data_IF_219125445800
#
_entry.id   IF_219125445800
#
_cell.length_a   1.000
_cell.length_b   1.000
_cell.length_c   1.000
_cell.angle_alpha   90.00
_cell.angle_beta   90.00
_cell.angle_gamma   90.00
#
_symmetry.space_group_name_H-M   'P 1'
#
loop_
_entity.id
_entity.type
_entity.pdbx_description
1 polymer ?
#
# COMPACT_ATOMS: atom_id res chain seq x y z
N UNK A 1 -22.32 8.34 -32.42
CA UNK A 1 -21.61 7.47 -33.46
C UNK A 1 -21.27 6.44 -33.60
N UNK A 2 -22.26 5.31 -34.55
CA UNK A 2 -21.48 4.41 -34.53
C UNK A 2 -21.52 3.76 -36.37
N UNK A 3 -20.25 3.06 -36.26
CA UNK A 3 -19.83 2.82 -37.43
C UNK A 3 -20.39 1.36 -37.75
N UNK A 4 -21.65 1.36 -38.98
CA UNK A 4 -23.11 0.12 -39.27
C UNK A 4 -22.20 -0.62 -39.97
N UNK A 5 -20.63 -0.41 -40.65
CA UNK A 5 -19.89 -1.74 -41.40
C UNK A 5 -19.95 -2.90 -40.66
N UNK A 6 -19.91 -4.38 -40.58
CA UNK A 6 -19.86 -5.14 -40.68
C UNK A 6 -17.93 -5.50 -40.18
N UNK A 7 -17.48 -4.34 -40.64
CA UNK A 7 -15.93 -4.19 -40.53
C UNK A 7 -15.61 -3.30 -39.75
N UNK A 8 -16.44 -2.48 -38.77
CA UNK A 8 -16.04 -1.21 -38.61
C UNK A 8 -14.95 -0.61 -38.55
N UNK A 9 -14.47 -0.42 -39.88
CA UNK A 9 -13.62 0.45 -40.87
C UNK A 9 -13.86 1.99 -40.63
N UNK A 10 -15.04 2.58 -40.63
CA UNK A 10 -14.90 4.09 -40.25
C UNK A 10 -14.25 4.65 -39.86
N UNK A 11 -13.70 6.03 -40.56
CA UNK A 11 -12.47 6.15 -40.00
C UNK A 11 -12.90 7.94 -39.56
N UNK A 12 -12.93 8.29 -38.54
CA UNK A 12 -13.03 10.11 -38.38
C UNK A 12 -11.86 10.51 -37.80
N UNK A 13 -11.53 11.50 -38.73
CA UNK A 13 -10.29 12.79 -38.41
C UNK A 13 -10.80 13.81 -38.43
N UNK A 14 -10.30 14.63 -36.99
CA UNK A 14 -10.41 16.13 -36.69
C UNK A 14 -10.84 16.36 -34.91
N UNK A 15 -11.50 17.31 -34.94
CA UNK A 15 -11.75 17.75 -33.72
C UNK A 15 -13.42 17.51 -33.23
N UNK A 16 -13.50 16.94 -32.42
CA UNK A 16 -15.10 16.61 -31.70
C UNK A 16 -15.32 18.03 -30.75
N UNK A 17 -16.45 18.14 -31.03
CA UNK A 17 -17.16 19.35 -30.31
C UNK A 17 -18.30 19.11 -29.49
N UNK A 18 -18.19 18.05 -28.56
CA UNK A 18 -19.69 17.47 -28.07
C UNK A 18 -19.87 18.31 -27.01
N UNK A 19 -21.71 18.97 -27.11
CA UNK A 19 -22.60 19.73 -26.13
C UNK A 19 -23.48 18.87 -25.99
N UNK A 20 -23.75 17.69 -25.86
CA UNK A 20 -25.08 16.57 -25.42
C UNK A 20 -24.24 15.32 -24.29
N UNK A 21 -25.54 15.38 -23.80
CA UNK A 21 -25.00 14.43 -22.62
C UNK A 21 -24.72 12.79 -23.16
N UNK A 22 -25.76 12.85 -24.17
CA UNK A 22 -26.34 11.47 -24.85
C UNK A 22 -25.53 11.15 -26.13
N UNK A 23 -24.18 11.59 -25.84
CA UNK A 23 -23.06 10.66 -27.30
C UNK A 23 -22.55 9.18 -26.59
N UNK A 24 -22.72 9.09 -28.26
CA UNK A 24 -21.87 7.23 -27.87
C UNK A 24 -21.25 6.93 -28.67
N UNK A 25 -20.12 6.40 -28.61
CA UNK A 25 -18.92 5.90 -29.53
C UNK A 25 -18.66 4.49 -29.49
N UNK A 26 -19.62 3.37 -30.54
CA UNK A 26 -19.97 2.34 -29.93
C UNK A 26 -19.09 1.81 -30.77
N UNK A 27 -18.22 2.01 -32.01
CA UNK A 27 -17.42 1.38 -33.24
C UNK A 27 -17.03 2.59 -33.80
N UNK A 28 -15.91 2.21 -34.73
CA UNK A 28 -15.00 3.09 -35.78
C UNK A 28 -13.40 3.08 -35.34
N UNK A 29 -13.27 3.83 -36.19
CA UNK A 29 -11.68 4.45 -35.88
C UNK A 29 -11.51 5.91 -35.44
N UNK A 30 -11.05 6.47 -34.53
CA UNK A 30 -11.42 7.81 -34.40
C UNK A 30 -9.77 8.15 -33.97
N UNK A 31 -8.94 8.98 -34.89
CA UNK A 31 -7.57 9.49 -35.04
C UNK A 31 -7.76 11.14 -34.43
N UNK A 32 -7.38 11.62 -34.33
CA UNK A 32 -7.45 13.42 -33.76
C UNK A 32 -5.61 13.80 -33.85
N UNK A 33 -5.11 14.29 -34.93
CA UNK A 33 -4.28 14.75 -34.83
C UNK A 33 -3.96 15.91 -33.88
N UNK A 34 -4.92 16.64 -33.65
CA UNK A 34 -4.56 17.96 -32.96
C UNK A 34 -5.00 17.88 -31.37
N UNK A 35 -5.42 16.35 -30.58
CA UNK A 35 -5.08 16.23 -29.17
C UNK A 35 -6.50 17.20 -28.97
N UNK A 36 -8.04 17.11 -29.48
CA UNK A 36 -8.99 17.85 -28.88
C UNK A 36 -10.33 17.75 -29.05
N UNK A 37 -10.33 16.58 -28.55
CA UNK A 37 -12.25 16.28 -28.05
C UNK A 37 -12.21 17.39 -26.76
N UNK A 38 -13.30 18.38 -27.24
CA UNK A 38 -13.87 19.22 -26.46
C UNK A 38 -15.21 18.77 -25.86
N UNK A 39 -15.44 18.59 -24.76
CA UNK A 39 -16.50 18.57 -24.15
C UNK A 39 -16.98 19.49 -23.26
N UNK A 40 -18.27 19.98 -23.48
CA UNK A 40 -18.81 21.12 -23.00
C UNK A 40 -20.02 21.23 -21.69
N UNK A 41 -19.38 21.50 -20.83
CA UNK A 41 -20.08 21.61 -19.37
C UNK A 41 -20.34 20.09 -18.62
N UNK A 42 -18.89 19.83 -18.94
CA UNK A 42 -18.72 18.21 -17.64
C UNK A 42 -19.05 17.22 -18.59
N UNK A 43 -20.06 17.27 -19.59
CA UNK A 43 -20.84 15.96 -20.21
C UNK A 43 -19.02 15.20 -20.60
N UNK A 44 -19.74 14.00 -20.72
CA UNK A 44 -18.81 12.83 -21.04
C UNK A 44 -19.34 11.93 -22.23
N UNK A 45 -18.70 11.42 -23.00
CA UNK A 45 -19.09 10.98 -24.46
C UNK A 45 -18.88 9.57 -23.47
N UNK A 46 -20.16 8.42 -23.52
CA UNK A 46 -19.98 6.76 -23.20
C UNK A 46 -18.96 6.19 -24.22
N UNK A 47 -18.07 5.77 -24.17
CA UNK A 47 -17.14 4.71 -25.02
C UNK A 47 -17.70 3.17 -24.89
N UNK A 48 -18.51 2.49 -25.75
CA UNK A 48 -18.80 1.06 -26.04
C UNK A 48 -18.16 0.40 -26.88
N UNK A 49 -16.92 1.08 -27.92
CA UNK A 49 -16.11 0.52 -29.00
C UNK A 49 -15.72 1.57 -29.68
N UNK A 50 -14.71 0.63 -30.76
CA UNK A 50 -13.97 1.76 -31.26
C UNK A 50 -12.03 1.36 -31.22
N UNK A 51 -11.46 2.05 -32.37
CA UNK A 51 -10.33 2.26 -31.80
C UNK A 51 -9.86 3.78 -31.78
N UNK A 52 -8.94 4.14 -31.19
CA UNK A 52 -8.71 5.58 -30.50
C UNK A 52 -6.96 5.92 -30.47
N UNK A 53 -6.66 6.78 -31.38
CA UNK A 53 -5.74 7.76 -30.86
C UNK A 53 -5.38 7.77 -29.51
N UNK A 54 -6.49 7.99 -28.95
CA UNK A 54 -5.96 8.70 -27.38
C UNK A 54 -7.97 8.45 -27.00
N UNK A 55 -7.62 7.99 -25.19
CA UNK A 55 -8.98 8.11 -24.70
C UNK A 55 -8.80 8.58 -23.22
N UNK A 56 -9.33 9.75 -23.38
CA UNK A 56 -9.19 10.50 -21.58
C UNK A 56 -10.19 10.15 -20.66
N UNK A 57 -10.01 10.26 -19.12
CA UNK A 57 -11.20 10.26 -18.80
C UNK A 57 -11.96 11.90 -18.41
N UNK A 58 -11.40 12.55 -18.78
CA UNK A 58 -11.91 14.55 -18.78
C UNK A 58 -12.82 14.21 -20.00
N UNK A 59 -12.82 13.48 -20.90
CA UNK A 59 -14.16 13.51 -22.02
C UNK A 59 -14.61 12.02 -21.99
N UNK A 60 -14.64 10.88 -21.71
CA UNK A 60 -14.62 9.73 -22.05
C UNK A 60 -15.22 9.01 -20.72
N UNK A 61 -16.02 8.59 -20.59
CA UNK A 61 -16.68 8.00 -19.85
C UNK A 61 -16.99 5.75 -20.38
N UNK A 62 -16.19 4.71 -19.91
CA UNK A 62 -16.26 3.21 -20.26
C UNK A 62 -17.30 2.65 -20.07
N UNK A 63 -18.04 2.17 -21.72
CA UNK A 63 -19.26 1.09 -21.34
C UNK A 63 -18.96 -0.13 -19.59
N UNK A 64 -20.49 -0.24 -19.10
CA UNK A 64 -19.69 -1.23 -18.11
C UNK A 64 -19.05 -2.62 -18.86
N UNK A 65 -18.10 -2.97 -17.50
CA UNK A 65 -17.32 -4.45 -17.62
C UNK A 65 -16.52 -3.79 -19.54
N UNK A 66 -16.13 -3.10 -19.81
CA UNK A 66 -15.11 -2.60 -20.35
C UNK A 66 -14.28 -2.12 -20.12
N UNK A 67 -13.19 -2.63 -21.18
CA UNK A 67 -11.10 -1.50 -20.71
C UNK A 67 -10.91 -1.42 -22.56
N UNK A 68 -9.54 -0.17 -21.96
CA UNK A 68 -9.17 -0.30 -23.21
C UNK A 68 -7.76 -1.24 -22.73
N UNK A 69 -7.36 -1.17 -24.31
CA UNK A 69 -6.51 -2.14 -24.48
C UNK A 69 -5.26 -1.93 -25.66
N UNK A 70 -4.25 -1.53 -25.45
CA UNK A 70 -3.02 -1.00 -26.32
C UNK A 70 -3.02 -1.93 -27.63
N UNK A 71 -3.22 -1.46 -28.69
CA UNK A 71 -3.30 -1.73 -30.12
C UNK A 71 -1.91 -2.77 -30.27
N UNK A 72 -0.69 -2.39 -29.81
CA UNK A 72 0.47 -2.71 -30.15
C UNK A 72 1.09 -3.54 -29.08
N UNK A 73 1.04 -3.78 -28.27
CA UNK A 73 0.87 -4.38 -26.94
C UNK A 73 0.26 -5.71 -26.92
N UNK A 74 -1.02 -5.33 -26.94
CA UNK A 74 -2.51 -6.29 -26.75
C UNK A 74 -2.51 -6.20 -24.88
N UNK A 75 -2.04 -5.19 -24.15
CA UNK A 75 -2.16 -4.89 -22.70
C UNK A 75 -3.08 -4.14 -22.41
N UNK A 76 -4.00 -4.56 -21.36
CA UNK A 76 -5.01 -3.95 -20.77
C UNK A 76 -4.37 -2.88 -19.96
N UNK A 77 -5.43 -1.39 -20.05
CA UNK A 77 -4.56 0.14 -19.38
C UNK A 77 -5.63 0.16 -18.53
N UNK A 78 -5.00 1.19 -17.20
CA UNK A 78 -5.59 0.72 -15.74
C UNK A 78 -6.96 1.79 -16.17
N UNK A 79 -7.85 1.33 -15.36
CA UNK A 79 -8.91 2.53 -15.42
C UNK A 79 -8.61 3.59 -15.01
N UNK A 80 -7.58 3.61 -14.11
CA UNK A 80 -7.16 5.15 -12.88
C UNK A 80 -6.66 5.78 -13.60
N UNK A 81 -6.30 5.14 -15.19
CA UNK A 81 -5.41 6.57 -15.88
C UNK A 81 -5.87 7.44 -16.58
N UNK A 82 -5.41 8.39 -16.58
CA UNK A 82 -6.24 9.84 -16.95
C UNK A 82 -6.23 10.08 -18.67
N UNK A 83 -4.99 9.38 -19.12
CA UNK A 83 -4.90 9.51 -20.30
C UNK A 83 -4.26 8.08 -21.28
N UNK A 84 -4.86 7.20 -22.22
CA UNK A 84 -4.39 6.29 -22.65
C UNK A 84 -4.25 6.44 -24.13
N UNK A 85 -3.43 6.24 -25.18
CA UNK A 85 -3.07 6.44 -26.29
C UNK A 85 -2.92 4.79 -27.12
N UNK A 86 -3.45 4.70 -27.76
CA UNK A 86 -2.92 3.97 -29.16
C UNK A 86 -4.43 2.91 -28.77
N UNK A 87 -5.49 3.20 -28.15
CA UNK A 87 -5.90 1.73 -27.85
C UNK A 87 -7.32 1.46 -28.43
N UNK A 88 -8.00 0.49 -28.20
CA UNK A 88 -8.93 -0.15 -28.58
C UNK A 88 -10.03 -0.68 -27.16
N UNK A 89 -11.68 -0.53 -27.48
CA UNK A 89 -11.99 -0.62 -26.33
C UNK A 89 -12.76 -2.47 -26.40
N UNK A 90 -12.34 -2.89 -25.87
CA UNK A 90 -12.96 -4.80 -25.63
C UNK A 90 -13.75 -4.90 -23.97
N UNK A 91 -14.73 -6.14 -24.13
CA UNK A 91 -14.87 -6.62 -23.00
C UNK A 91 -13.72 -7.22 -21.92
N UNK A 92 -14.11 -6.77 -20.75
CA UNK A 92 -13.16 -6.95 -19.40
C UNK A 92 -13.94 -8.35 -19.29
N UNK A 93 -13.61 -9.53 -19.75
CA UNK A 93 -13.65 -11.06 -19.34
C UNK A 93 -13.04 -11.59 -18.02
N UNK A 94 -12.40 -10.94 -17.83
CA UNK A 94 -11.01 -11.70 -16.54
C UNK A 94 -11.08 -10.39 -15.60
N UNK A 95 -12.07 -10.16 -14.42
CA UNK A 95 -11.44 -8.68 -13.60
C UNK A 95 -10.24 -9.12 -12.99
N UNK A 96 -9.59 -7.95 -12.83
CA UNK A 96 -8.22 -7.96 -11.15
C UNK A 96 -8.81 -7.10 -10.30
N UNK A 97 -8.33 -7.70 -9.35
CA UNK A 97 -9.03 -6.92 -7.99
C UNK A 97 -7.60 -7.12 -6.75
N UNK A 98 -6.68 -7.24 -7.01
CA UNK A 98 -5.34 -6.71 -7.01
C UNK A 98 -4.51 -5.95 -6.16
N UNK A 99 -4.53 -4.80 -7.09
CA UNK A 99 -4.25 -3.28 -6.95
C UNK A 99 -5.63 -2.36 -6.27
N UNK A 100 -6.94 -3.13 -6.45
CA UNK A 100 -7.94 -2.30 -5.64
C UNK A 100 -9.20 -3.64 -5.73
N UNK A 101 -9.22 -3.83 -4.23
CA UNK A 101 -10.04 -4.93 -3.65
C UNK A 101 -11.40 -4.61 -4.04
N UNK A 102 -12.08 -3.32 -3.94
CA UNK A 102 -13.48 -3.08 -4.76
C UNK A 102 -13.84 -2.82 -5.73
N UNK A 103 -12.78 -2.57 -6.75
CA UNK A 103 -12.92 -2.19 -8.21
C UNK A 103 -12.07 -2.77 -8.90
N UNK A 104 -12.59 -3.53 -10.04
CA UNK A 104 -11.27 -3.78 -11.33
C UNK A 104 -10.39 -2.93 -11.42
N UNK A 105 -9.39 -2.93 -12.09
CA UNK A 105 -8.20 -2.36 -12.28
C UNK A 105 -8.34 -1.67 -13.38
N UNK A 106 -8.79 -2.97 -14.46
CA UNK A 106 -9.10 -2.26 -15.72
C UNK A 106 -10.42 -2.10 -16.49
N UNK A 107 -11.58 -2.25 -16.07
CA UNK A 107 -12.85 -1.57 -16.19
C UNK A 107 -13.48 -1.34 -15.09
N UNK A 108 -13.35 -0.98 -13.89
CA UNK A 108 -13.63 -0.57 -12.92
C UNK A 108 -15.14 -1.09 -12.47
N UNK A 109 -15.37 -2.29 -12.70
CA UNK A 109 -16.51 -3.11 -12.02
C UNK A 109 -16.03 -3.98 -10.79
N UNK A 110 -17.01 -3.51 -9.87
CA UNK A 110 -17.37 -3.73 -8.35
C UNK A 110 -17.31 -4.76 -7.97
N UNK A 111 -16.15 -5.24 -6.85
CA UNK A 111 -15.97 -6.72 -7.00
C UNK A 111 -17.10 -7.28 -5.74
N UNK A 112 -18.05 -8.25 -6.38
CA UNK A 112 -18.91 -8.69 -5.59
C UNK A 112 -18.82 -9.25 -4.40
N UNK A 113 -17.39 -9.74 -4.40
CA UNK A 113 -17.05 -10.72 -2.95
C UNK A 113 -16.53 -9.33 -2.15
N UNK A 114 -16.22 -7.89 -2.45
CA UNK A 114 -16.16 -6.68 -1.52
C UNK A 114 -16.81 -6.37 -0.30
N UNK A 115 -15.83 -6.72 1.03
CA UNK A 115 -16.89 -6.73 2.10
C UNK A 115 -16.04 -5.42 2.93
N UNK A 116 -14.82 -4.50 2.56
CA UNK A 116 -14.43 -3.52 3.73
C UNK A 116 -12.61 -4.02 3.02
N UNK A 117 -11.91 -2.71 3.23
CA UNK A 117 -11.09 -2.66 3.07
C UNK A 117 -9.68 -3.50 4.46
N UNK A 118 -10.67 -3.46 5.87
CA UNK A 118 -9.66 -3.87 7.10
C UNK A 118 -10.56 -5.11 7.58
N UNK A 119 -10.30 -5.81 7.62
CA UNK A 119 -11.07 -7.66 8.13
C UNK A 119 -10.42 -7.01 10.13
N UNK A 120 -11.44 -7.54 10.90
CA UNK A 120 -11.14 -7.81 12.32
C UNK A 120 -11.48 -8.96 12.42
N UNK A 121 -11.11 -10.05 12.76
CA UNK A 121 -10.84 -11.10 13.86
C UNK A 121 -11.25 -10.72 15.09
N UNK A 122 -12.57 -10.90 16.15
CA UNK A 122 -12.49 -11.22 17.21
C UNK A 122 -13.39 -12.55 17.85
N UNK A 123 -12.58 -13.10 18.12
CA UNK A 123 -12.77 -14.71 18.97
C UNK A 123 -12.93 -15.52 17.92
N UNK A 124 -12.53 -15.61 16.79
CA UNK A 124 -13.14 -16.06 15.39
C UNK A 124 -13.77 -15.76 14.61
N UNK A 125 -14.88 -14.35 14.94
CA UNK A 125 -15.74 -14.04 14.35
C UNK A 125 -15.14 -12.50 13.80
N UNK A 126 -14.99 -13.01 12.25
CA UNK A 126 -14.95 -11.98 11.25
C UNK A 126 -15.91 -10.54 11.06
N UNK A 127 -15.51 -9.07 10.86
CA UNK A 127 -15.98 -7.67 10.75
C UNK A 127 -15.33 -7.42 9.78
N UNK A 128 -15.74 -6.53 9.36
CA UNK A 128 -15.55 -5.56 7.78
C UNK A 128 -15.55 -4.41 7.79
N UNK A 129 -14.58 -3.58 7.80
CA UNK A 129 -14.83 -2.11 7.47
C UNK A 129 -14.07 -1.49 7.01
N UNK A 130 -14.21 -0.06 6.45
CA UNK A 130 -13.78 0.90 5.03
C UNK A 130 -12.23 1.77 5.88
N UNK A 131 -12.57 1.99 7.31
CA UNK A 131 -11.12 2.60 7.66
C UNK A 131 -10.15 2.24 9.08
N UNK A 132 -9.27 2.45 8.85
CA UNK A 132 -8.08 2.24 10.38
C UNK A 132 -9.03 2.45 11.39
N UNK A 133 -9.55 3.76 11.06
CA UNK A 133 -10.29 4.40 12.50
C UNK A 133 -11.26 3.46 13.16
N UNK A 134 -12.04 3.18 12.47
CA UNK A 134 -13.44 1.89 12.89
C UNK A 134 -12.54 1.02 13.00
N UNK A 135 -11.79 0.00 12.50
CA UNK A 135 -10.92 -0.82 13.04
C UNK A 135 -10.36 -1.20 14.06
N UNK A 136 -9.94 0.37 14.70
CA UNK A 136 -9.03 0.63 15.78
C UNK A 136 -10.36 0.78 16.75
N UNK A 137 -11.40 1.36 16.51
CA UNK A 137 -12.27 1.53 17.91
C UNK A 137 -13.13 0.59 17.41
N UNK A 138 -13.49 -0.56 16.98
CA UNK A 138 -13.78 -2.04 17.30
C UNK A 138 -12.66 -2.89 17.88
N UNK A 139 -11.72 -2.79 17.47
CA UNK A 139 -10.35 -3.44 18.26
C UNK A 139 -9.95 -3.37 19.95
N UNK A 140 -10.87 -1.80 20.43
CA UNK A 140 -10.33 -1.01 21.55
C UNK A 140 -10.99 -2.14 22.42
N UNK A 141 -10.17 -2.42 23.61
CA UNK A 141 -10.54 -3.31 24.81
C UNK A 141 -10.96 -4.98 24.14
N UNK A 142 -10.27 -5.26 23.48
CA UNK A 142 -10.94 -6.58 23.06
C UNK A 142 -9.50 -6.89 22.48
N UNK A 143 -9.22 -8.62 22.67
CA UNK A 143 -9.11 -9.40 21.76
C UNK A 143 -8.82 -9.39 20.45
N UNK A 144 -8.03 -8.91 19.36
CA UNK A 144 -8.69 -8.61 18.33
C UNK A 144 -7.22 -8.73 17.04
N UNK A 145 -7.48 -8.85 15.96
CA UNK A 145 -6.44 -9.46 14.42
C UNK A 145 -7.02 -8.33 13.87
N UNK A 146 -6.52 -7.69 13.38
CA UNK A 146 -6.62 -5.93 11.92
C UNK A 146 -5.87 -6.76 11.32
N UNK A 147 -6.31 -6.72 9.80
CA UNK A 147 -5.74 -7.21 9.03
C UNK A 147 -6.44 -6.52 7.38
N UNK A 148 -5.20 -6.07 6.91
CA UNK A 148 -5.11 -4.96 5.51
C UNK A 148 -5.50 -5.72 4.10
N UNK A 149 -6.81 -5.23 3.56
CA UNK A 149 -7.22 -6.02 2.49
C UNK A 149 -6.57 -5.23 1.52
N UNK A 150 -6.15 -4.35 1.54
CA UNK A 150 -5.28 -3.01 0.63
C UNK A 150 -4.64 -1.92 1.17
N UNK A 151 -3.09 -1.53 0.49
CA UNK A 151 -2.70 -0.49 0.94
C UNK A 151 -4.02 0.58 1.28
N UNK A 152 -3.26 1.81 2.30
CA UNK A 152 -4.13 2.71 2.69
C UNK A 152 -3.60 3.86 3.09
N UNK A 153 -4.51 5.29 3.17
CA UNK A 153 -3.87 6.09 3.93
C UNK A 153 -5.17 6.72 4.40
N UNK A 154 -4.62 6.76 5.53
CA UNK A 154 -5.13 7.65 6.86
C UNK A 154 -5.19 8.92 6.34
N UNK A 155 -6.40 9.83 6.87
CA UNK A 155 -6.84 11.21 6.71
C UNK A 155 -7.09 12.06 7.77
N UNK A 156 -7.26 11.41 9.00
CA UNK A 156 -7.91 11.55 10.22
C UNK A 156 -7.19 10.89 11.66
N UNK A 157 -8.28 11.67 12.55
CA UNK A 157 -7.17 11.38 13.88
C UNK A 157 -7.87 10.16 13.89
N UNK A 158 -6.65 9.45 14.74
CA UNK A 158 -7.11 7.74 15.12
C UNK A 158 -7.38 7.69 16.62
N UNK A 159 -7.61 6.91 17.18
CA UNK A 159 -8.18 6.47 18.43
C UNK A 159 -7.50 6.24 18.88
N UNK A 160 -6.86 6.40 20.57
CA UNK A 160 -6.07 5.99 21.33
C UNK A 160 -6.40 4.98 22.06
N UNK A 161 -5.17 3.72 21.82
CA UNK A 161 -5.59 1.92 22.27
C UNK A 161 -5.54 2.36 23.74
N UNK A 162 -6.40 2.33 24.25
CA UNK A 162 -6.38 2.19 25.83
C UNK A 162 -6.21 0.70 26.77
N UNK A 163 -6.45 -0.37 26.10
CA UNK A 163 -6.82 -1.38 26.60
C UNK A 163 -6.81 -2.43 25.39
N UNK A 164 -6.90 -4.00 25.78
CA UNK A 164 -7.10 -5.18 24.49
C UNK A 164 -5.87 -5.53 24.49
N UNK A 165 -5.78 -6.91 23.32
CA UNK A 165 -4.70 -7.57 22.93
C UNK A 165 -4.78 -7.01 21.32
N UNK A 166 -4.45 -6.33 20.78
CA UNK A 166 -4.19 -5.89 19.25
C UNK A 166 -3.38 -5.90 18.32
N UNK A 167 -3.58 -7.28 17.43
CA UNK A 167 -2.23 -7.97 16.15
C UNK A 167 -2.73 -6.34 15.47
N UNK A 168 -1.66 -5.80 14.29
CA UNK A 168 -2.02 -5.04 13.39
C UNK A 168 -1.11 -5.64 12.49
N UNK A 169 -1.37 -6.40 11.57
CA UNK A 169 -0.71 -6.84 10.57
C UNK A 169 -1.53 -6.16 9.04
N UNK A 170 -0.56 -5.61 8.84
CA UNK A 170 -0.54 -5.16 7.17
C UNK A 170 -0.59 -5.96 6.11
N UNK A 171 -0.23 -7.09 6.36
CA UNK A 171 -0.82 -8.00 5.34
C UNK A 171 0.07 -7.52 3.73
N UNK A 172 1.33 -7.38 3.83
CA UNK A 172 2.19 -7.12 2.73
C UNK A 172 1.70 -5.79 2.60
N UNK A 173 0.82 -5.04 2.70
CA UNK A 173 0.44 -3.84 2.12
C UNK A 173 0.96 -2.50 3.17
N UNK A 174 0.44 -1.02 2.50
CA UNK A 174 1.24 0.26 3.16
C UNK A 174 -0.12 0.64 3.53
N UNK A 175 0.44 1.51 5.17
CA UNK A 175 -0.07 2.58 5.48
C UNK A 175 0.20 3.25 5.58
N UNK A 176 -0.40 4.26 5.03
CA UNK A 176 0.43 6.21 4.95
C UNK A 176 -0.50 6.73 5.35
N UNK A 177 -0.11 7.97 5.90
CA UNK A 177 -0.60 9.20 7.25
C UNK A 177 -0.63 10.35 6.26
N UNK A 178 -1.23 11.48 5.96
CA UNK A 178 -0.79 12.81 5.80
C UNK A 178 -0.76 13.59 7.07
N UNK A 179 1.10 13.69 7.15
CA UNK A 179 1.91 14.70 8.31
C UNK A 179 1.96 14.35 9.65
N UNK A 180 0.84 14.54 10.68
CA UNK A 180 1.03 14.48 12.16
C UNK A 180 0.18 13.25 12.45
N UNK A 181 -0.59 12.34 12.04
CA UNK A 181 -1.36 10.93 12.75
C UNK A 181 -0.45 10.47 13.09
N UNK A 182 -0.89 9.70 14.06
CA UNK A 182 -0.47 8.33 15.13
C UNK A 182 -1.31 7.62 15.42
N UNK A 183 -1.07 6.81 15.67
CA UNK A 183 -1.25 5.49 16.12
C UNK A 183 -0.93 5.73 17.64
N UNK A 184 -1.23 6.23 18.62
CA UNK A 184 -1.18 6.17 20.39
C UNK A 184 -1.71 4.76 21.05
N UNK A 185 -0.55 3.94 21.78
CA UNK A 185 -0.56 3.16 22.45
C UNK A 185 -0.42 3.66 24.22
N UNK A 186 -1.74 3.78 24.65
CA UNK A 186 -1.82 3.71 25.84
C UNK A 186 -2.24 3.06 26.98
N UNK A 187 -1.92 2.24 27.52
CA UNK A 187 -2.37 0.81 28.50
C UNK A 187 -3.14 -0.68 27.69
N UNK A 188 -2.99 -0.51 25.74
CA UNK A 188 -3.29 -1.64 25.20
C UNK A 188 -1.77 -2.59 25.10
N UNK A 189 -1.90 -3.64 24.89
CA UNK A 189 -0.98 -4.43 23.98
C UNK A 189 -1.20 -4.68 22.68
N UNK A 190 -0.28 -4.01 21.99
CA UNK A 190 -0.36 -3.95 20.80
C UNK A 190 0.68 -4.73 19.72
N UNK A 191 0.78 -5.42 19.31
CA UNK A 191 1.51 -6.33 18.13
C UNK A 191 1.42 -5.75 16.74
N UNK A 192 2.68 -4.93 16.09
CA UNK A 192 2.64 -4.92 14.57
C UNK A 192 3.58 -5.79 13.36
N UNK A 193 2.98 -5.87 12.67
CA UNK A 193 3.71 -7.02 11.55
C UNK A 193 3.30 -6.68 9.78
N UNK A 194 4.26 -7.17 9.32
CA UNK A 194 3.98 -7.30 7.63
C UNK A 194 3.50 -6.75 6.84
N UNK A 195 4.30 -4.79 6.68
CA UNK A 195 3.99 -3.96 6.03
C UNK A 195 4.66 -3.34 6.01
N UNK A 196 4.41 -1.97 5.41
CA UNK A 196 5.41 -0.52 5.45
C UNK A 196 4.34 0.66 6.65
N UNK A 197 4.71 0.78 7.32
CA UNK A 197 3.59 1.82 8.12
C UNK A 197 4.26 3.15 8.03
N UNK A 198 4.23 4.08 7.27
CA UNK A 198 4.60 5.39 7.02
C UNK A 198 3.36 6.20 7.50
N UNK A 199 3.50 5.64 8.87
CA UNK A 199 2.81 6.26 9.95
C UNK A 199 4.00 6.39 11.41
N UNK A 200 3.62 7.20 12.27
CA UNK A 200 4.48 7.30 13.50
C UNK A 200 3.65 6.04 14.49
N UNK A 201 3.64 5.32 15.06
CA UNK A 201 3.53 4.78 16.20
C UNK A 201 4.24 5.31 17.63
N UNK A 202 2.99 5.32 18.60
CA UNK A 202 3.55 6.23 19.39
C UNK A 202 3.11 5.12 20.55
N UNK A 203 4.24 4.89 21.61
CA UNK A 203 4.01 3.99 23.06
C UNK A 203 3.99 4.87 24.04
N UNK A 204 2.70 5.06 24.81
CA UNK A 204 3.06 5.88 25.93
C UNK A 204 2.68 4.89 27.22
N UNK A 205 2.15 3.82 27.26
CA UNK A 205 2.22 3.16 28.16
C UNK A 205 1.35 1.42 27.69
N UNK A 206 0.78 0.44 27.86
CA UNK A 206 0.78 -0.51 27.78
C UNK A 206 2.18 -1.63 27.41
N UNK A 207 1.70 -2.02 26.22
CA UNK A 207 3.14 -3.22 25.32
C UNK A 207 2.88 -2.71 24.19
N UNK A 208 4.27 -2.75 23.47
CA UNK A 208 4.55 -2.73 21.64
C UNK A 208 5.49 -3.67 21.37
N UNK A 209 4.83 -4.66 20.47
CA UNK A 209 5.46 -5.68 20.25
C UNK A 209 5.68 -5.79 18.36
N UNK A 210 6.95 -5.26 17.98
CA UNK A 210 6.99 -5.06 16.21
C UNK A 210 7.87 -6.51 16.06
N UNK A 211 7.25 -7.24 15.57
CA UNK A 211 7.51 -8.77 15.12
C UNK A 211 8.40 -8.50 13.23
N UNK A 212 7.72 -7.53 12.55
CA UNK A 212 8.38 -7.14 11.36
C UNK A 212 7.43 -6.12 10.44
N UNK A 213 8.47 -5.27 9.41
CA UNK A 213 7.70 -4.22 8.69
C UNK A 213 8.94 -3.24 8.66
N UNK A 214 8.52 -2.25 7.63
CA UNK A 214 9.50 -1.07 6.92
C UNK A 214 8.27 0.16 8.23
N UNK A 215 8.62 0.45 9.28
CA UNK A 215 8.94 1.95 10.04
C UNK A 215 9.31 2.96 9.62
N UNK A 216 8.57 4.15 9.37
CA UNK A 216 9.16 5.66 8.89
C UNK A 216 9.27 6.02 10.43
N UNK A 217 8.83 6.16 11.22
CA UNK A 217 9.44 6.26 12.98
C UNK A 217 8.61 5.55 14.01
N UNK A 218 9.17 4.70 14.84
CA UNK A 218 8.63 4.29 16.23
C UNK A 218 8.86 5.83 17.22
N UNK A 219 7.97 6.15 17.82
CA UNK A 219 8.03 7.19 18.87
C UNK A 219 7.60 6.38 20.71
N UNK A 220 8.44 7.12 21.32
CA UNK A 220 8.04 6.55 23.01
C UNK A 220 8.59 7.78 24.13
N UNK A 221 7.31 8.25 24.55
CA UNK A 221 6.86 8.96 25.26
C UNK A 221 7.47 8.83 26.93
N UNK A 222 6.96 7.99 27.71
CA UNK A 222 7.45 7.75 28.50
C UNK A 222 8.52 6.68 29.15
N UNK A 223 8.71 6.81 31.02
CA UNK A 223 9.51 6.43 31.57
C UNK A 223 9.77 4.73 31.38
N UNK A 224 8.76 3.94 30.84
CA UNK A 224 8.89 2.37 30.60
C UNK A 224 9.53 2.21 29.67
N UNK A 225 11.23 2.04 29.52
CA UNK A 225 11.90 0.85 28.41
C UNK A 225 11.64 -0.27 28.26
N UNK A 226 11.12 -1.08 28.97
CA UNK A 226 10.38 -2.23 28.99
C UNK A 226 9.19 -2.82 28.43
N UNK A 227 8.76 -1.51 28.14
CA UNK A 227 7.44 -1.51 27.37
C UNK A 227 7.34 -1.86 25.79
N UNK A 228 8.64 -1.98 24.84
CA UNK A 228 8.48 -2.15 23.73
C UNK A 228 9.21 -3.46 23.21
N UNK A 229 9.22 -4.27 22.40
CA UNK A 229 9.97 -5.66 22.06
C UNK A 229 10.01 -5.06 20.66
N UNK A 230 11.20 -5.47 19.68
CA UNK A 230 11.49 -4.97 19.15
C UNK A 230 12.32 -6.86 18.39
N UNK A 231 11.29 -7.46 17.55
CA UNK A 231 11.55 -9.07 17.06
C UNK A 231 12.18 -9.02 16.04
N UNK A 232 12.21 -7.99 15.35
CA UNK A 232 11.65 -7.46 13.44
C UNK A 232 11.65 -6.31 13.15
N UNK A 233 11.93 -5.73 12.30
CA UNK A 233 11.61 -4.69 11.30
C UNK A 233 12.56 -3.59 11.04
N UNK A 234 12.39 -3.23 10.33
CA UNK A 234 13.44 -1.68 9.21
C UNK A 234 12.55 -0.05 9.56
N UNK A 235 13.59 0.09 10.83
CA UNK A 235 13.31 1.76 10.92
C UNK A 235 14.09 2.69 10.16
N UNK A 236 13.39 3.56 9.89
CA UNK A 236 14.21 5.40 9.47
C UNK A 236 14.08 5.90 10.30
N UNK A 237 13.42 6.05 11.63
CA UNK A 237 13.57 6.63 13.05
C UNK A 237 13.09 5.91 13.90
N UNK A 238 13.82 6.31 15.06
CA UNK A 238 13.41 6.02 16.56
C UNK A 238 13.82 7.12 17.25
N UNK A 239 12.52 7.53 18.21
CA UNK A 239 12.67 8.84 18.57
C UNK A 239 12.25 8.42 20.31
N UNK A 240 13.24 8.37 21.14
CA UNK A 240 13.53 8.14 22.46
C UNK A 240 13.04 9.84 23.30
N UNK A 241 11.89 9.50 24.33
CA UNK A 241 12.08 10.50 25.63
C UNK A 241 13.42 10.26 26.11
N UNK A 242 13.96 9.42 26.36
CA UNK A 242 15.60 9.08 27.28
C UNK A 242 15.41 7.85 26.82
N UNK A 243 16.57 7.03 27.50
CA UNK A 243 17.30 5.68 27.23
C UNK A 243 17.77 5.32 25.87
N UNK A 244 17.84 4.76 25.33
CA UNK A 244 18.88 3.86 24.65
C UNK A 244 17.91 2.74 23.56
N UNK A 245 18.07 2.69 21.94
CA UNK A 245 16.75 1.97 21.07
C UNK A 245 17.43 0.34 21.90
N UNK A 246 18.48 0.18 21.97
CA UNK A 246 19.02 -1.07 22.72
C UNK A 246 18.14 -1.71 23.65
N UNK A 247 17.47 -1.44 24.47
CA UNK A 247 17.21 -1.48 25.42
C UNK A 247 15.59 -2.14 25.05
N UNK A 248 14.62 -1.80 23.66
CA UNK A 248 13.74 -2.40 23.07
C UNK A 248 14.02 -3.70 22.99
N UNK A 249 15.36 -3.95 22.51
CA UNK A 249 16.01 -5.30 21.83
C UNK A 249 15.71 -6.24 23.17
N UNK A 250 14.80 -7.85 22.98
CA UNK A 250 15.04 -8.76 23.46
C UNK A 250 16.20 -9.69 23.42
N UNK A 251 16.50 -10.71 24.41
CA UNK A 251 18.01 -10.81 24.64
C UNK A 251 18.65 -11.59 23.67
N UNK A 252 19.48 -11.14 22.86
CA UNK A 252 19.64 -11.98 21.92
C UNK A 252 19.73 -11.50 20.20
N UNK A 253 19.16 -10.29 20.35
CA UNK A 253 18.50 -9.40 19.24
C UNK A 253 19.63 -8.12 19.25
N UNK A 254 19.64 -7.39 17.90
CA UNK A 254 20.76 -6.42 17.41
C UNK A 254 19.99 -5.51 16.90
N UNK A 255 20.74 -4.41 16.63
CA UNK A 255 20.05 -3.19 15.30
C UNK A 255 21.17 -3.55 14.41
N UNK A 256 21.05 -3.48 13.14
CA UNK A 256 22.32 -3.62 11.86
C UNK A 256 21.09 -2.20 11.35
N UNK A 257 22.95 -1.58 10.76
CA UNK A 257 22.36 -0.63 10.08
C UNK A 257 22.72 -1.09 8.33
N UNK A 258 21.79 -0.35 7.70
CA UNK A 258 21.01 -0.91 6.24
C UNK A 258 21.73 0.38 5.62
N UNK A 259 22.26 0.07 3.91
CA UNK A 259 22.58 1.04 3.26
C UNK A 259 22.16 2.00 2.83
N UNK A 260 20.54 2.31 3.21
CA UNK A 260 20.07 3.25 3.18
C UNK A 260 20.07 4.23 4.50
N UNK A 261 20.73 3.80 5.59
CA UNK A 261 20.80 4.38 7.14
C UNK A 261 19.55 3.97 7.54
N UNK A 262 19.10 3.09 7.68
CA UNK A 262 17.72 2.35 8.49
C UNK A 262 18.40 1.39 9.38
N UNK A 263 17.71 1.57 10.93
CA UNK A 263 17.83 0.64 11.58
C UNK A 263 17.21 -1.10 11.07
N UNK A 264 17.67 -1.97 10.95
CA UNK A 264 17.13 -3.31 11.35
C UNK A 264 17.29 -4.31 12.54
N UNK A 265 16.19 -4.29 12.80
CA UNK A 265 16.32 -5.00 14.42
C UNK A 265 16.34 -7.16 13.81
N UNK A 266 17.39 -7.80 14.27
CA UNK A 266 16.95 -9.40 14.32
C UNK A 266 18.00 -9.72 15.20
N UNK A 267 17.82 -11.08 15.11
CA UNK A 267 18.82 -11.97 16.07
C UNK A 267 20.12 -12.27 15.87
N UNK A 268 20.70 -12.12 16.64
CA UNK A 268 22.68 -11.88 16.55
C UNK A 268 22.76 -13.09 15.74
N UNK A 269 22.42 -13.91 15.75
CA UNK A 269 22.81 -15.13 14.57
C UNK A 269 22.42 -15.27 13.48
N UNK A 270 23.29 -15.06 12.72
CA UNK A 270 23.57 -14.45 10.97
C UNK A 270 23.87 -15.72 10.73
N UNK A 271 23.08 -16.18 9.72
CA UNK A 271 24.00 -17.40 9.14
C UNK A 271 24.45 -16.96 7.77
N UNK A 272 25.04 -17.32 7.11
CA UNK A 272 26.18 -17.76 5.95
C UNK A 272 25.43 -17.27 5.09
N UNK A 273 23.79 -17.03 4.55
CA UNK A 273 23.01 -16.66 3.73
C UNK A 273 22.37 -15.15 4.05
N UNK A 274 23.06 -14.48 5.40
CA UNK A 274 22.78 -13.42 6.02
C UNK A 274 23.73 -12.57 5.65
N UNK A 275 24.91 -13.08 5.41
CA UNK A 275 26.10 -12.09 5.67
C UNK A 275 27.03 -12.05 3.93
N UNK A 276 25.81 -12.57 3.27
CA UNK A 276 26.37 -12.05 2.05
C UNK A 276 25.55 -10.75 0.95
N UNK A 277 24.69 -10.22 2.35
CA UNK A 277 24.40 -8.58 1.71
C UNK A 277 24.37 -7.58 2.62
N UNK A 278 25.56 -8.07 4.23
CA UNK A 278 25.98 -7.14 4.89
C UNK A 278 27.37 -6.58 4.32
N UNK A 279 27.40 -5.34 4.30
CA UNK A 279 28.64 -4.46 4.37
C UNK A 279 28.69 -4.02 6.15
N UNK A 280 29.64 -4.88 6.63
CA UNK A 280 30.22 -4.03 7.71
C UNK A 280 30.99 -2.78 7.67
N UNK A 281 30.23 -1.77 7.83
CA UNK A 281 30.69 -0.69 8.20
C UNK A 281 31.55 -0.48 9.51
N UNK A 282 32.81 -0.38 9.42
CA UNK A 282 33.33 0.60 11.38
C UNK A 282 32.65 1.70 11.03
N UNK A 283 31.61 1.97 11.95
CA UNK A 283 31.10 2.79 12.48
C UNK A 283 31.76 3.76 13.44
N UNK A 284 32.90 3.52 13.83
CA UNK A 284 33.68 4.21 15.18
C UNK A 284 33.63 3.52 16.38
N UNK A 285 32.63 2.78 16.22
CA UNK A 285 31.73 1.98 17.87
C UNK A 285 33.08 1.12 17.92
N UNK A 286 33.93 1.38 19.33
CA UNK A 286 34.86 0.39 19.87
C UNK A 286 34.37 -1.37 20.07
N UNK A 287 35.33 -1.91 19.77
CA UNK A 287 35.29 -3.17 19.50
C UNK A 287 34.51 -4.47 20.96
N UNK A 288 34.36 -3.78 22.06
CA UNK A 288 33.64 -3.84 23.25
C UNK A 288 32.30 -3.95 22.96
N UNK A 289 31.55 -3.39 22.29
CA UNK A 289 29.79 -3.57 21.52
C UNK A 289 30.26 -4.14 20.53
N UNK A 290 30.75 -4.85 19.55
CA UNK A 290 30.41 -5.74 18.58
C UNK A 290 29.48 -6.89 18.77
N UNK A 291 28.59 -7.53 18.15
CA UNK A 291 27.85 -8.68 18.60
C UNK A 291 28.86 -9.88 18.34
N UNK A 292 29.18 -10.33 19.52
CA UNK A 292 29.93 -12.00 18.96
C UNK A 292 29.50 -12.58 18.06
N UNK A 293 29.83 -12.73 16.98
CA UNK A 293 29.31 -13.74 16.00
C UNK A 293 29.90 -15.06 16.34
N UNK A 294 28.60 -15.75 16.92
CA UNK A 294 29.13 -17.24 16.96
C UNK A 294 29.09 -18.33 16.20
N UNK A 295 30.50 -18.20 15.53
CA UNK A 295 30.94 -18.99 14.18
C UNK A 295 32.16 -18.78 13.52
N UNK A 296 32.79 -19.48 12.71
CA UNK A 296 34.43 -19.30 12.44
C UNK A 296 34.48 -18.13 11.66
N UNK A 297 34.31 -16.88 12.11
CA UNK A 297 34.32 -15.56 11.61
C UNK A 297 35.99 -15.51 10.56
N UNK A 298 36.41 -15.99 10.77
CA UNK A 298 38.15 -16.04 9.92
C UNK A 298 38.08 -16.92 8.41
N UNK A 299 37.49 -17.81 8.41
CA UNK A 299 37.12 -18.69 7.37
C UNK A 299 36.30 -17.40 6.43
N UNK A 300 35.22 -16.62 7.09
CA UNK A 300 34.12 -15.99 6.01
C UNK A 300 34.83 -14.59 5.47
N UNK A 301 36.17 -14.08 6.21
CA UNK A 301 36.91 -12.72 5.99
C UNK A 301 37.88 -12.89 4.69
N UNK A 302 37.99 -14.29 4.49
CA UNK A 302 39.02 -14.64 3.36
C UNK A 302 38.39 -14.96 2.54
N UNK A 303 36.99 -15.04 2.04
CA UNK A 303 36.60 -15.62 1.02
C UNK A 303 35.50 -13.99 0.09
#
# INVERSE_FOLDING_TARGET
ITDSSETQTGVFYGTLLVRSKNIEFAGGIYENQSNSYFVYNGAKIKVSGGKFDRVSKEWAELGEELCLVDNETNEKQPYAETSCTNVHVEACKKHDYEQDVQYCVWCHKKNPDFQGYVRITVNGVETYVDTLKEALQYANGKEAEITFMQSMENTGSLPTLKSGKITLDLNQKSLTAKSVDRIYIDGAEVTVKNGTFDIVIAQRSGKLRIESGDFRQIGYWDSYQNSIEMTGGNFQNIVLYSGSAENMLPQGYAFYSTEDGRFLSRKEVLTQSDLKNVEVRNTGMSCETLPQISGNVEQTLQE
#
